data_IF_767218679798
#
_entry.id   IF_767218679798
#
_cell.length_a   1.000
_cell.length_b   1.000
_cell.length_c   1.000
_cell.angle_alpha   90.00
_cell.angle_beta   90.00
_cell.angle_gamma   90.00
#
_symmetry.space_group_name_H-M   'P 1'
#
loop_
_entity.id
_entity.type
_entity.pdbx_description
1 polymer ?
#
# COMPACT_ATOMS: atom_id res chain seq x y z
N UNK A 1 -5.46 2.99 -1.16
CA UNK A 1 -4.11 3.26 -0.58
C UNK A 1 -3.70 4.03 -0.67
N UNK A 2 -2.04 4.13 -0.48
CA UNK A 2 -1.65 3.09 0.40
C UNK A 2 -1.43 3.38 1.54
N UNK A 3 -2.12 2.00 2.38
CA UNK A 3 -1.97 2.23 3.64
C UNK A 3 -0.84 1.46 4.93
N UNK A 4 -1.24 2.11 6.06
CA UNK A 4 0.34 1.78 6.83
C UNK A 4 -0.58 1.78 8.44
N UNK A 5 -0.28 0.76 9.39
CA UNK A 5 -0.53 1.13 10.75
C UNK A 5 0.62 1.91 11.53
N UNK A 6 0.39 2.72 12.44
CA UNK A 6 1.73 3.67 13.28
C UNK A 6 1.65 2.56 14.11
N UNK A 7 0.51 2.40 14.98
CA UNK A 7 1.08 1.38 16.15
C UNK A 7 0.41 -0.17 15.85
N UNK A 8 0.46 -1.07 16.21
CA UNK A 8 0.24 -2.66 16.04
C UNK A 8 0.10 -3.13 14.58
N UNK A 9 1.33 -2.62 14.40
CA UNK A 9 2.07 -2.52 12.95
C UNK A 9 1.46 -4.26 11.94
N UNK A 10 1.11 -4.12 10.58
CA UNK A 10 0.79 -5.45 10.17
C UNK A 10 1.79 -5.89 9.03
N UNK A 11 2.13 -6.92 9.29
CA UNK A 11 3.39 -8.07 7.98
C UNK A 11 1.92 -8.82 7.73
N UNK A 12 1.56 -8.57 6.21
CA UNK A 12 0.92 -8.84 5.56
C UNK A 12 1.38 -9.78 4.49
N UNK A 13 0.38 -10.94 4.07
CA UNK A 13 0.71 -11.83 2.88
C UNK A 13 -0.47 -11.44 2.17
N UNK A 14 -0.38 -11.08 0.44
CA UNK A 14 -1.41 -10.76 0.13
C UNK A 14 -1.72 -11.78 -1.00
N UNK A 15 -2.64 -12.51 -1.34
CA UNK A 15 -2.87 -13.87 -2.48
C UNK A 15 -4.03 -13.48 -3.53
N UNK A 16 -4.14 -13.84 -4.42
CA UNK A 16 -4.88 -13.39 -5.58
C UNK A 16 -5.74 -14.80 -5.60
N UNK A 17 -6.94 -14.68 -5.62
CA UNK A 17 -7.50 -15.96 -5.56
C UNK A 17 -8.24 -16.06 -7.23
N UNK A 18 -8.71 -14.98 -7.75
CA UNK A 18 -9.17 -14.58 -8.93
C UNK A 18 -9.17 -13.27 -9.82
N UNK A 19 -8.83 -12.81 -10.65
CA UNK A 19 -8.72 -11.96 -11.45
C UNK A 19 -6.80 -11.37 -11.27
N UNK A 20 -6.65 -10.25 -11.52
CA UNK A 20 -5.59 -9.89 -11.57
C UNK A 20 -5.23 -8.06 -10.99
N UNK A 21 -4.10 -8.29 -10.30
CA UNK A 21 -3.82 -6.41 -9.85
C UNK A 21 -2.90 -6.20 -9.90
N UNK A 22 -2.26 -4.97 -10.08
CA UNK A 22 -0.86 -4.29 -9.73
C UNK A 22 -0.70 -3.76 -7.97
N UNK A 23 0.07 -4.96 -8.01
CA UNK A 23 0.21 -4.51 -6.17
C UNK A 23 1.42 -3.40 -6.01
N UNK A 24 1.29 -2.38 -4.65
CA UNK A 24 2.12 -1.35 -4.82
C UNK A 24 2.80 -1.66 -3.57
N UNK A 25 3.98 -1.69 -3.05
CA UNK A 25 4.49 -1.35 -1.87
C UNK A 25 5.30 -0.60 -1.66
N UNK A 26 5.61 0.79 -0.47
CA UNK A 26 6.81 1.91 -0.92
C UNK A 26 7.24 1.60 0.73
N UNK A 27 8.46 1.33 0.53
CA UNK A 27 9.12 1.16 2.18
C UNK A 27 9.20 2.37 2.70
N UNK A 28 8.86 2.19 3.90
CA UNK A 28 8.68 3.53 4.88
C UNK A 28 9.79 3.22 6.37
N UNK A 29 10.70 1.92 5.95
CA UNK A 29 11.37 1.88 7.29
C UNK A 29 12.35 2.67 7.32
N UNK A 30 12.31 3.12 8.75
CA UNK A 30 13.23 4.70 9.56
C UNK A 30 14.46 4.24 9.72
N UNK A 31 15.60 5.24 8.89
CA UNK A 31 16.80 4.86 8.70
C UNK A 31 17.45 4.14 7.52
N UNK A 32 15.87 3.54 6.57
CA UNK A 32 16.98 2.18 5.85
C UNK A 32 17.18 3.60 4.32
N UNK A 33 18.33 2.96 3.72
CA UNK A 33 18.74 3.02 2.47
C UNK A 33 17.91 3.39 1.34
N UNK A 34 16.69 2.53 1.82
CA UNK A 34 15.42 2.09 0.59
C UNK A 34 14.19 2.97 0.92
N UNK A 35 14.22 3.89 1.74
CA UNK A 35 13.58 4.92 2.14
C UNK A 35 12.81 5.05 0.73
N UNK A 36 10.98 5.08 0.74
CA UNK A 36 10.56 5.78 -0.61
C UNK A 36 10.90 4.76 -1.49
N UNK A 37 11.18 3.84 -1.59
CA UNK A 37 11.55 2.96 -2.83
C UNK A 37 10.18 2.10 -2.67
N UNK A 38 9.84 2.27 -3.83
CA UNK A 38 8.01 1.50 -4.14
C UNK A 38 8.62 0.11 -5.29
N UNK A 39 7.91 -0.64 -5.16
CA UNK A 39 7.84 -1.99 -5.34
C UNK A 39 6.60 -2.17 -6.03
N UNK A 40 6.40 -3.16 -7.70
CA UNK A 40 5.48 -3.33 -8.00
C UNK A 40 5.73 -4.28 -8.31
N UNK A 41 4.61 -5.42 -7.84
CA UNK A 41 4.07 -6.62 -8.35
C UNK A 41 3.14 -6.95 -8.75
N UNK A 42 3.32 -7.58 -10.59
CA UNK A 42 1.75 -8.14 -10.98
C UNK A 42 1.59 -9.43 -10.56
N UNK A 43 0.49 -9.59 -10.02
CA UNK A 43 0.01 -10.47 -9.48
C UNK A 43 -1.12 -11.35 -10.19
N UNK A 44 -1.08 -12.38 -10.21
CA UNK A 44 -2.50 -13.18 -11.32
C UNK A 44 -2.78 -14.19 -10.58
N UNK A 45 -4.48 -14.61 -10.56
CA UNK A 45 -4.60 -15.83 -10.08
C UNK A 45 -3.49 -17.01 -9.61
N UNK A 46 -3.80 -16.96 -8.23
CA UNK A 46 -2.42 -17.93 -7.47
C UNK A 46 -1.25 -17.30 -6.95
N UNK A 47 -1.25 -15.92 -7.20
CA UNK A 47 0.24 -15.36 -7.24
C UNK A 47 0.29 -14.97 -5.41
N UNK A 48 1.35 -14.97 -4.74
CA UNK A 48 0.88 -14.24 -3.47
C UNK A 48 2.45 -13.17 -3.44
N UNK A 49 2.13 -12.11 -2.68
CA UNK A 49 3.23 -11.25 -2.07
C UNK A 49 3.14 -10.81 -0.66
N UNK A 50 4.44 -11.30 -0.12
CA UNK A 50 4.91 -10.74 1.35
C UNK A 50 5.06 -9.30 1.33
N UNK A 51 4.22 -8.53 2.21
CA UNK A 51 4.57 -7.25 2.94
C UNK A 51 4.81 -6.84 4.01
N UNK A 52 6.26 -6.52 4.53
CA UNK A 52 6.57 -6.35 6.11
C UNK A 52 5.93 -4.89 6.21
N UNK A 53 5.66 -5.14 7.88
CA UNK A 53 4.95 -3.97 8.29
C UNK A 53 5.12 -2.42 8.50
N UNK A 54 6.91 -2.58 7.32
CA UNK A 54 6.97 -1.11 7.82
C UNK A 54 6.84 -0.58 6.71
N UNK A 55 6.09 -1.08 5.21
CA UNK A 55 5.66 -0.67 3.70
C UNK A 55 4.06 -0.22 4.03
N UNK A 56 3.82 1.37 3.67
CA UNK A 56 2.75 1.10 2.69
C UNK A 56 2.54 0.71 1.72
N UNK A 57 0.98 0.39 1.70
CA UNK A 57 0.44 -0.84 0.99
C UNK A 57 -0.53 -0.70 0.23
N UNK A 58 -0.61 -1.05 -0.91
CA UNK A 58 -2.08 -0.33 -2.01
C UNK A 58 -2.24 -1.09 -3.22
N UNK A 59 -2.74 -1.69 -4.01
CA UNK A 59 -3.38 -2.32 -5.04
C UNK A 59 -4.46 -1.88 -6.28
N UNK A 60 -3.90 -2.33 -7.25
CA UNK A 60 -4.34 -1.59 -8.39
C UNK A 60 -5.63 -2.43 -8.96
N UNK A 61 -7.02 -3.36 -9.14
CA UNK A 61 -7.11 -4.21 -9.89
C UNK A 61 -7.22 -3.46 -11.64
N UNK A 62 -6.91 -4.61 -12.18
CA UNK A 62 -6.74 -4.97 -13.60
C UNK A 62 -7.43 -5.43 -14.30
N UNK A 63 -8.61 -6.55 -13.89
CA UNK A 63 -9.69 -7.42 -14.15
C UNK A 63 -10.71 -6.08 -14.08
N UNK A 64 -11.83 -7.07 -14.67
CA UNK A 64 -13.14 -6.41 -14.20
C UNK A 64 -13.40 -6.68 -12.72
N UNK A 65 -12.84 -7.79 -12.06
CA UNK A 65 -13.08 -8.05 -10.46
C UNK A 65 -11.85 -8.83 -10.11
N UNK A 66 -11.47 -8.61 -8.74
CA UNK A 66 -10.60 -9.28 -8.38
C UNK A 66 -10.95 -9.98 -6.88
N UNK A 67 -10.24 -10.94 -6.32
CA UNK A 67 -10.57 -11.79 -5.34
C UNK A 67 -9.31 -11.75 -4.44
N UNK A 68 -9.40 -10.98 -3.28
CA UNK A 68 -8.01 -11.12 -2.96
C UNK A 68 -8.02 -11.70 -1.12
N UNK A 69 -7.38 -12.52 -0.78
CA UNK A 69 -7.44 -12.39 0.66
C UNK A 69 -6.28 -12.13 1.21
N UNK A 70 -6.47 -11.55 2.54
CA UNK A 70 -5.09 -10.89 3.46
C UNK A 70 -5.21 -12.27 4.54
N UNK A 71 -3.62 -12.11 5.00
CA UNK A 71 -3.54 -12.63 5.97
C UNK A 71 -2.21 -12.22 6.40
N UNK A 72 -2.56 -11.45 8.30
CA UNK A 72 -2.28 -10.33 8.72
C UNK A 72 -1.59 -11.55 9.89
N UNK A 73 -0.40 -10.87 10.47
CA UNK A 73 -0.17 -11.18 11.50
C UNK A 73 -0.66 -10.17 12.89
N UNK A 74 -1.49 -8.94 12.86
CA UNK A 74 -1.72 -8.55 13.61
C UNK A 74 -3.07 -8.12 13.48
N UNK A 75 -4.36 -7.49 14.32
CA UNK A 75 -5.19 -6.79 14.64
C UNK A 75 -5.27 -5.40 13.62
N UNK A 76 -6.64 -4.86 13.11
CA UNK A 76 -6.70 -3.98 12.38
C UNK A 76 -6.86 -2.80 13.42
N UNK A 77 -6.04 -1.74 13.19
CA UNK A 77 -6.36 -0.81 14.56
C UNK A 77 -6.26 0.92 13.62
N UNK A 78 -8.15 0.47 13.39
CA UNK A 78 -8.63 1.76 12.93
C UNK A 78 -7.70 3.30 12.89
N UNK A 79 -8.05 3.67 15.10
CA UNK A 79 -7.06 4.69 14.90
C UNK A 79 -5.82 5.17 14.74
N UNK A 80 -5.27 4.12 14.87
CA UNK A 80 -3.96 4.07 14.30
C UNK A 80 -3.31 3.70 12.61
N UNK A 81 -4.66 3.74 11.86
CA UNK A 81 -4.12 3.14 10.68
C UNK A 81 -4.40 5.20 9.59
N UNK A 82 -3.11 5.19 8.81
CA UNK A 82 -2.56 6.40 8.29
C UNK A 82 -2.63 5.84 6.32
N UNK A 83 -2.40 6.92 5.73
CA UNK A 83 -1.81 6.24 4.40
C UNK A 83 -1.22 7.47 3.84
N UNK A 84 -1.06 6.93 2.93
CA UNK A 84 -0.06 8.56 1.59
C UNK A 84 -0.66 7.92 0.33
N UNK A 85 -0.93 9.27 -0.09
CA UNK A 85 -1.72 9.59 -1.25
C UNK A 85 -0.91 8.68 -2.97
N UNK A 86 -2.02 7.90 -3.19
CA UNK A 86 -1.38 6.77 -4.48
C UNK A 86 -1.00 8.34 -5.69
N UNK A 87 -1.84 9.05 -5.54
CA UNK A 87 -1.50 10.32 -6.39
C UNK A 87 -0.25 11.22 -6.24
N UNK A 88 0.76 10.91 -5.39
CA UNK A 88 1.72 11.82 -4.84
C UNK A 88 2.68 12.23 -5.13
N UNK A 89 3.04 13.25 -5.59
CA UNK A 89 3.98 14.21 -6.57
C UNK A 89 5.72 13.92 -6.49
N UNK A 90 5.57 13.10 -5.42
CA UNK A 90 7.40 12.95 -5.51
C UNK A 90 7.34 11.70 -5.46
N UNK A 91 6.67 10.78 -4.93
CA UNK A 91 6.62 9.00 -5.29
C UNK A 91 6.78 8.92 -6.79
N UNK A 92 5.49 9.72 -7.40
CA UNK A 92 5.23 9.41 -9.11
C UNK A 92 4.72 8.05 -9.14
N UNK A 93 4.03 7.60 -8.07
CA UNK A 93 3.50 5.89 -8.52
C UNK A 93 3.29 5.93 -9.60
N UNK A 94 3.31 4.91 -10.53
CA UNK A 94 3.03 4.26 -11.51
C UNK A 94 1.73 3.47 -11.56
N UNK A 95 1.35 4.16 -12.84
CA UNK A 95 -0.63 3.45 -12.70
C UNK A 95 -0.46 3.01 -14.12
N UNK A 96 -1.40 2.13 -14.31
CA UNK A 96 -1.97 1.46 -15.22
C UNK A 96 -3.39 1.82 -15.50
N UNK A 97 -4.05 2.18 -14.81
CA UNK A 97 -5.56 3.22 -15.11
C UNK A 97 -5.36 4.20 -14.70
N UNK A 98 -6.00 4.84 -16.03
CA UNK A 98 -6.10 6.64 -15.86
C UNK A 98 -7.03 7.47 -15.13
N UNK A 99 -8.14 6.90 -15.17
CA UNK A 99 -9.18 7.33 -14.10
C UNK A 99 -9.36 6.53 -13.05
N UNK A 100 -8.54 5.87 -12.08
CA UNK A 100 -8.87 4.87 -10.74
C UNK A 100 -10.34 5.47 -10.15
N UNK A 101 -10.88 4.48 -9.94
CA UNK A 101 -12.35 4.56 -8.55
C UNK A 101 -11.64 4.30 -7.34
N UNK A 102 -11.94 5.09 -6.50
CA UNK A 102 -10.70 5.46 -5.32
C UNK A 102 -11.91 5.95 -3.94
N UNK A 103 -11.95 5.34 -2.82
CA UNK A 103 -13.09 5.63 -1.80
C UNK A 103 -12.76 7.31 -1.07
N UNK A 104 -13.48 7.60 -0.80
CA UNK A 104 -13.29 9.06 0.07
C UNK A 104 -12.44 8.95 1.08
N UNK A 105 -11.90 8.17 1.39
CA UNK A 105 -10.88 8.12 2.13
C UNK A 105 -9.02 8.28 2.07
N UNK A 106 -9.50 7.39 1.10
CA UNK A 106 -7.72 7.19 -0.02
C UNK A 106 -7.93 8.46 -0.81
N UNK A 107 -8.71 9.53 -1.30
CA UNK A 107 -8.85 10.92 -1.69
C UNK A 107 -8.01 11.54 -0.83
N UNK A 108 -8.38 11.48 0.70
CA UNK A 108 -8.16 12.04 1.69
C UNK A 108 -6.51 12.04 2.47
N UNK A 109 -5.71 11.04 1.84
CA UNK A 109 -4.22 10.36 2.80
C UNK A 109 -3.23 11.76 2.28
N UNK A 110 -2.32 12.12 3.13
CA UNK A 110 -1.45 12.81 3.38
C UNK A 110 -0.18 12.66 1.90
N UNK A 111 0.49 13.48 1.89
CA UNK A 111 1.26 13.53 1.17
C UNK A 111 2.85 12.69 1.66
N UNK A 112 3.59 12.04 0.55
CA UNK A 112 4.89 11.42 1.28
C UNK A 112 5.59 12.50 2.17
N UNK A 113 5.89 13.69 1.71
CA UNK A 113 6.37 14.84 2.48
C UNK A 113 5.88 14.97 4.11
N UNK A 114 4.32 15.20 3.97
CA UNK A 114 3.70 14.83 4.66
C UNK A 114 4.17 14.33 6.02
N UNK A 115 3.93 13.14 5.60
CA UNK A 115 4.05 11.54 6.36
C UNK A 115 5.81 11.93 6.42
N UNK A 116 7.11 11.93 5.44
CA UNK A 116 8.52 12.28 6.43
C UNK A 116 8.33 13.13 7.48
N UNK A 117 7.43 14.38 7.22
CA UNK A 117 7.73 15.41 8.41
C UNK A 117 7.29 14.80 10.02
N UNK A 118 5.89 14.31 9.76
CA UNK A 118 5.54 14.31 10.98
C UNK A 118 6.23 12.76 11.65
N UNK A 119 5.98 11.62 10.49
CA UNK A 119 6.56 10.33 11.32
C UNK A 119 8.36 10.28 11.33
N UNK A 120 8.75 10.53 10.15
CA UNK A 120 9.97 10.57 9.63
C UNK A 120 10.34 8.79 9.33
N UNK A 121 9.50 8.19 9.09
CA UNK A 121 9.22 6.89 8.90
C UNK A 121 8.55 5.86 9.79
N UNK A 122 8.55 4.74 9.84
CA UNK A 122 7.80 3.19 10.31
C UNK A 122 8.85 2.93 11.06
#
# INVERSE_FOLDING_TARGET
GLHFQLKNKQTKIITVISGKILDVAVNLKKGSKNFGKIYYFLLNEGDSVYIPNYFAHGYECLSKNATIIYHLDNYRDAENESGISYNDKKLKIKKKTKKPILSLRDKNHFSFLEFKQKNRGL
#
